data_IF_309637807573
#
_entry.id   IF_309637807573
#
_cell.length_a   1.000
_cell.length_b   1.000
_cell.length_c   1.000
_cell.angle_alpha   90.00
_cell.angle_beta   90.00
_cell.angle_gamma   90.00
#
_symmetry.space_group_name_H-M   'P 1'
#
loop_
_entity.id
_entity.type
_entity.pdbx_description
1 polymer ?
#
# COMPACT_ATOMS: atom_id res chain seq x y z
N UNK A 1 24.94 -11.64 3.88
CA UNK A 1 24.78 -10.88 2.49
C UNK A 1 24.92 -10.00 2.03
N UNK A 2 25.16 -9.54 0.88
CA UNK A 2 25.37 -8.13 0.49
C UNK A 2 23.99 -7.47 0.37
N UNK A 3 23.73 -5.98 0.36
CA UNK A 3 22.71 -5.76 0.19
C UNK A 3 21.95 -5.45 -1.38
N UNK A 4 21.19 -6.01 -1.17
CA UNK A 4 20.29 -6.19 -2.77
C UNK A 4 19.22 -4.99 -3.32
N UNK A 5 19.04 -4.00 -1.87
CA UNK A 5 17.78 -3.05 -2.53
C UNK A 5 16.60 -3.21 -2.15
N UNK A 6 15.95 -2.57 -1.64
CA UNK A 6 14.33 -2.28 -1.24
C UNK A 6 13.61 -2.58 -2.67
N UNK A 7 14.33 -2.08 -3.29
CA UNK A 7 13.53 -2.32 -4.82
C UNK A 7 13.31 -3.70 -5.57
N UNK A 8 14.22 -4.71 -5.64
CA UNK A 8 14.04 -5.97 -5.54
C UNK A 8 13.36 -6.76 -4.91
N UNK A 9 12.87 -6.34 -3.20
CA UNK A 9 11.91 -7.23 -2.52
C UNK A 9 10.22 -6.82 -2.96
N UNK A 10 10.26 -5.31 -3.06
CA UNK A 10 8.90 -4.96 -4.02
C UNK A 10 8.54 -6.02 -5.49
N UNK A 11 9.93 -5.72 -6.23
CA UNK A 11 9.50 -6.40 -7.18
C UNK A 11 9.37 -7.76 -7.34
N UNK A 12 9.67 -8.62 -6.01
CA UNK A 12 9.85 -9.96 -5.73
C UNK A 12 8.31 -9.87 -5.67
N UNK A 13 7.41 -9.08 -4.73
CA UNK A 13 6.35 -9.03 -4.33
C UNK A 13 5.51 -8.70 -5.35
N UNK A 14 5.91 -8.36 -6.62
CA UNK A 14 4.55 -7.56 -7.44
C UNK A 14 4.82 -8.80 -8.30
N UNK A 15 5.96 -9.22 -8.94
CA UNK A 15 5.82 -10.58 -9.71
C UNK A 15 5.31 -11.56 -9.57
N UNK A 16 5.50 -12.34 -7.95
CA UNK A 16 4.63 -12.83 -7.22
C UNK A 16 3.07 -12.65 -7.52
N UNK A 17 2.45 -11.55 -7.05
CA UNK A 17 0.99 -11.20 -7.07
C UNK A 17 0.74 -11.50 -8.51
N UNK A 18 1.19 -10.95 -9.51
CA UNK A 18 0.65 -10.93 -11.03
C UNK A 18 0.74 -12.38 -11.32
N UNK A 19 1.96 -13.34 -10.78
CA UNK A 19 1.78 -14.72 -11.30
C UNK A 19 0.87 -15.67 -10.34
N UNK A 20 0.13 -15.20 -9.71
CA UNK A 20 -0.74 -15.70 -8.84
C UNK A 20 -2.18 -15.17 -9.64
N UNK A 21 -2.27 -13.96 -10.30
CA UNK A 21 -3.24 -13.74 -10.63
C UNK A 21 -3.58 -14.10 -12.18
N UNK A 22 -2.20 -14.68 -12.98
CA UNK A 22 -2.29 -14.95 -14.33
C UNK A 22 -2.83 -16.53 -14.10
N UNK A 23 -2.11 -17.12 -12.71
CA UNK A 23 -2.52 -18.38 -12.66
C UNK A 23 -4.09 -18.90 -12.48
N UNK A 24 -4.51 -17.68 -11.34
CA UNK A 24 -5.56 -18.04 -11.10
C UNK A 24 -7.08 -18.06 -11.96
N UNK A 25 -6.76 -16.58 -12.64
CA UNK A 25 -8.13 -16.15 -13.53
C UNK A 25 -7.35 -15.78 -14.96
N UNK A 26 -5.98 -16.05 -15.30
CA UNK A 26 -5.69 -15.88 -16.62
C UNK A 26 -5.18 -14.59 -16.83
N UNK A 27 -4.18 -14.23 -18.03
CA UNK A 27 -3.38 -12.96 -18.33
C UNK A 27 -4.01 -11.61 -18.48
N UNK A 28 -5.47 -12.26 -18.57
CA UNK A 28 -6.20 -11.02 -18.97
C UNK A 28 -6.84 -10.24 -17.64
N UNK A 29 -6.84 -11.12 -16.45
CA UNK A 29 -7.26 -10.42 -15.19
C UNK A 29 -7.35 -8.95 -14.67
N UNK A 30 -8.55 -8.48 -14.12
CA UNK A 30 -8.50 -7.17 -13.57
C UNK A 30 -7.57 -6.52 -12.31
N UNK A 31 -6.50 -5.97 -12.74
CA UNK A 31 -5.65 -5.90 -10.81
C UNK A 31 -4.89 -4.14 -11.51
N UNK A 32 -4.97 -3.18 -10.47
CA UNK A 32 -4.02 -2.19 -10.26
C UNK A 32 -3.10 -2.43 -9.78
N UNK A 33 -1.50 -1.95 -9.94
CA UNK A 33 -0.96 -1.78 -8.92
C UNK A 33 0.60 -0.76 -9.24
N UNK A 34 0.71 -0.68 -8.67
CA UNK A 34 2.70 0.93 -9.07
C UNK A 34 3.52 0.93 -7.77
N UNK A 35 4.22 1.59 -8.19
CA UNK A 35 4.96 2.13 -6.75
C UNK A 35 4.65 3.75 -7.31
N UNK A 36 4.71 4.24 -5.66
CA UNK A 36 4.57 5.47 -5.34
C UNK A 36 5.70 6.28 -5.12
N UNK A 37 6.34 7.22 -6.15
CA UNK A 37 7.64 7.66 -6.41
C UNK A 37 7.21 9.64 -6.08
N UNK A 38 8.47 10.55 -5.82
CA UNK A 38 8.35 11.77 -6.19
C UNK A 38 7.31 11.98 -4.58
N UNK A 39 7.58 12.00 -3.74
CA UNK A 39 6.95 12.26 -2.49
C UNK A 39 6.07 11.77 -1.78
N UNK A 40 5.00 11.26 -3.04
CA UNK A 40 3.92 10.15 -2.47
C UNK A 40 4.42 8.98 -2.00
N UNK A 41 5.40 7.92 -2.11
CA UNK A 41 6.43 7.71 -0.86
C UNK A 41 6.56 7.81 0.64
N UNK A 42 6.99 9.33 0.76
CA UNK A 42 6.46 10.00 2.05
C UNK A 42 5.34 9.95 2.34
N UNK A 43 4.66 10.31 1.56
CA UNK A 43 3.23 10.29 2.38
C UNK A 43 2.39 9.31 2.13
N UNK A 44 2.62 8.32 1.78
CA UNK A 44 1.69 6.96 1.90
C UNK A 44 2.29 5.76 2.03
N UNK A 45 3.05 5.43 1.13
CA UNK A 45 3.77 3.99 1.18
C UNK A 45 4.40 4.25 -0.29
N UNK A 46 5.37 3.07 -0.02
CA UNK A 46 6.31 2.77 -1.47
C UNK A 46 5.58 2.48 -2.81
N UNK A 47 4.49 1.22 -2.78
CA UNK A 47 3.52 0.66 -3.44
C UNK A 47 2.26 0.81 -3.12
N UNK A 48 1.43 0.49 -3.90
CA UNK A 48 0.13 0.36 -3.99
C UNK A 48 -0.67 -0.88 -4.90
N UNK A 49 -1.54 -1.48 -4.41
CA UNK A 49 -1.75 -2.84 -5.29
C UNK A 49 -3.85 -2.84 -5.05
N UNK A 50 -4.70 -2.86 -5.74
CA UNK A 50 -5.61 -3.16 -6.04
C UNK A 50 -6.12 -4.06 -7.06
N UNK A 51 -6.76 -5.37 -5.85
CA UNK A 51 -7.44 -6.39 -6.78
C UNK A 51 -8.93 -6.57 -6.58
N UNK A 52 -10.11 -6.83 -7.56
CA UNK A 52 -11.36 -6.52 -7.13
C UNK A 52 -11.83 -5.33 -7.00
N UNK A 53 -12.53 -5.36 -5.50
CA UNK A 53 -12.59 -3.79 -4.35
C UNK A 53 -11.82 -3.58 -3.50
N UNK A 54 -10.44 -4.61 -3.34
CA UNK A 54 -9.62 -4.22 -2.02
C UNK A 54 -8.76 -3.48 -2.76
N UNK A 55 -7.95 -2.73 -1.72
CA UNK A 55 -6.82 -1.77 -2.20
C UNK A 55 -5.86 -2.14 -0.71
N UNK A 56 -4.59 -1.98 -0.95
CA UNK A 56 -3.54 -2.26 -0.34
C UNK A 56 -2.11 -0.90 -0.75
N UNK A 57 -1.97 -0.29 0.46
CA UNK A 57 -0.29 0.08 0.88
C UNK A 57 0.71 -0.55 1.21
N UNK A 58 1.78 -0.83 0.69
CA UNK A 58 3.12 -1.09 1.23
C UNK A 58 4.03 -0.23 1.64
N UNK A 59 4.82 -0.51 2.42
CA UNK A 59 6.17 0.34 2.79
C UNK A 59 7.09 -0.71 2.47
N UNK A 60 8.34 -1.02 1.43
CA UNK A 60 9.32 -1.71 1.65
C UNK A 60 10.52 -1.63 2.06
N UNK A 61 10.91 -2.67 3.31
CA UNK A 61 12.38 -2.31 3.79
C UNK A 61 13.47 -3.57 2.97
N UNK A 62 14.56 -3.59 2.52
CA UNK A 62 15.27 -4.62 2.81
C UNK A 62 15.19 -5.73 4.14
N UNK A 63 15.00 -5.44 5.21
CA UNK A 63 15.57 -5.85 6.20
C UNK A 63 14.67 -5.63 7.43
N UNK A 64 14.28 -6.89 7.97
CA UNK A 64 13.20 -6.45 9.22
C UNK A 64 13.99 -4.95 9.78
N UNK A 65 15.13 -5.17 10.28
CA UNK A 65 16.09 -4.50 11.11
C UNK A 65 16.11 -3.21 10.60
N UNK A 66 15.50 -2.69 9.69
CA UNK A 66 15.40 -1.22 9.28
C UNK A 66 14.19 -0.50 9.34
N UNK A 67 13.24 -1.43 9.33
CA UNK A 67 11.75 -1.11 9.97
C UNK A 67 12.07 0.09 11.14
N UNK A 68 13.25 0.36 11.80
CA UNK A 68 13.51 1.21 12.97
C UNK A 68 13.85 2.47 12.49
N UNK A 69 14.02 2.42 10.56
CA UNK A 69 14.30 4.13 10.32
C UNK A 69 13.23 4.33 10.25
N UNK A 70 12.00 4.23 10.35
CA UNK A 70 10.67 4.72 10.10
C UNK A 70 10.43 5.49 11.79
N UNK A 71 11.25 5.65 12.57
CA UNK A 71 11.21 6.33 13.66
C UNK A 71 11.73 7.97 13.34
N UNK A 72 12.67 7.96 12.39
CA UNK A 72 13.55 9.34 11.83
C UNK A 72 12.14 9.99 10.91
N UNK A 73 10.78 8.92 10.33
CA UNK A 73 10.02 10.05 9.71
C UNK A 73 9.16 10.63 10.72
N UNK A 74 9.29 12.35 10.38
CA UNK A 74 8.11 12.84 11.25
C UNK A 74 6.26 12.70 10.86
N UNK A 75 6.11 12.38 9.51
CA UNK A 75 5.03 11.80 9.47
C UNK A 75 4.21 10.41 10.18
N UNK A 76 5.11 9.57 10.09
CA UNK A 76 4.92 8.03 10.83
C UNK A 76 4.78 8.08 12.41
N UNK A 77 5.56 8.98 12.87
CA UNK A 77 5.11 10.05 14.11
C UNK A 77 3.82 10.20 14.17
N UNK A 78 3.54 11.45 13.89
CA UNK A 78 1.67 11.74 13.49
C UNK A 78 0.83 10.55 13.38
N UNK A 79 1.24 9.54 12.39
CA UNK A 79 0.14 8.59 12.68
C UNK A 79 0.20 7.75 13.42
N UNK A 80 1.47 7.27 14.05
CA UNK A 80 1.06 6.25 15.33
C UNK A 80 0.22 7.42 16.26
N UNK A 81 0.89 8.49 16.67
CA UNK A 81 0.50 9.42 17.59
C UNK A 81 -1.05 9.82 18.02
N UNK A 82 -1.63 10.27 16.41
CA UNK A 82 -2.97 10.54 16.36
C UNK A 82 -3.67 9.86 15.35
N UNK A 83 -3.37 8.89 14.90
CA UNK A 83 -4.87 8.25 14.18
C UNK A 83 -5.91 7.68 14.96
N UNK A 84 -7.06 8.07 14.30
CA UNK A 84 -8.47 7.98 15.02
C UNK A 84 -8.95 6.87 14.71
N UNK A 85 -9.66 6.12 16.06
CA UNK A 85 -10.48 4.89 15.77
C UNK A 85 -10.89 4.55 14.38
N UNK A 86 -11.64 5.64 13.55
CA UNK A 86 -11.88 5.32 12.28
C UNK A 86 -10.78 5.01 11.45
N UNK A 87 -9.65 5.56 11.73
CA UNK A 87 -8.47 4.93 10.74
C UNK A 87 -7.46 4.08 11.24
N UNK A 88 -7.66 3.58 12.57
CA UNK A 88 -6.92 2.42 12.80
C UNK A 88 -7.50 1.50 12.28
N UNK A 89 -8.81 0.87 11.97
CA UNK A 89 -9.15 -0.31 11.12
C UNK A 89 -8.47 -0.36 9.51
N UNK A 90 -8.58 1.05 9.27
CA UNK A 90 -8.34 1.34 7.57
C UNK A 90 -6.60 0.81 7.81
N UNK A 91 -6.30 1.11 8.34
CA UNK A 91 -4.52 1.21 8.71
C UNK A 91 -4.60 -0.31 8.82
N UNK A 92 -5.04 -1.35 9.41
CA UNK A 92 -4.51 -2.87 9.94
C UNK A 92 -5.07 -3.43 8.64
N UNK A 93 -6.11 -3.15 8.24
CA UNK A 93 -6.25 -4.03 6.40
C UNK A 93 -6.08 -3.74 6.19
N UNK A 94 -5.66 -2.51 6.02
CA UNK A 94 -4.98 -1.82 4.05
C UNK A 94 -3.45 -0.95 4.05
N UNK A 95 -2.99 -1.13 4.99
CA UNK A 95 -1.57 -0.63 5.49
C UNK A 95 -0.51 -1.44 5.99
N UNK A 96 0.67 -1.94 5.26
CA UNK A 96 1.49 -3.02 5.35
C UNK A 96 2.70 -2.84 5.09
N UNK A 97 4.19 -3.33 5.79
CA UNK A 97 5.21 -2.93 5.84
C UNK A 97 5.19 -4.31 5.68
N UNK A 98 6.64 -4.41 4.80
CA UNK A 98 7.12 -5.50 4.17
C UNK A 98 8.70 -5.64 4.09
N UNK A 99 9.34 -6.60 4.13
CA UNK A 99 10.80 -6.53 4.51
C UNK A 99 11.27 -8.36 3.71
N UNK A 100 12.41 -8.65 3.56
CA UNK A 100 12.69 -9.82 2.76
C UNK A 100 13.56 -10.69 4.23
N UNK A 101 13.38 -12.36 4.15
CA UNK A 101 14.75 -12.99 4.98
C UNK A 101 16.14 -12.52 4.48
N UNK A 102 17.36 -12.05 5.83
CA UNK A 102 18.74 -12.24 5.73
C UNK A 102 18.99 -13.36 5.10
N UNK A 103 19.07 -14.64 5.92
CA UNK A 103 20.07 -15.29 5.88
C UNK A 103 19.42 -16.47 4.75
N UNK A 104 18.56 -16.24 4.32
CA UNK A 104 17.68 -17.30 2.97
C UNK A 104 18.89 -16.71 1.73
N UNK A 105 18.79 -18.63 1.04
CA UNK A 105 19.15 -18.26 -0.87
C UNK A 105 18.20 -17.92 -1.50
N UNK A 106 16.89 -17.71 -0.99
CA UNK A 106 15.62 -17.40 -1.54
C UNK A 106 15.41 -16.15 -1.47
N UNK A 107 14.66 -14.97 -2.30
CA UNK A 107 14.32 -13.85 -1.33
C UNK A 107 12.72 -14.05 -0.64
N UNK A 108 12.63 -14.80 -0.08
CA UNK A 108 11.14 -15.05 0.97
C UNK A 108 10.64 -13.69 1.80
N UNK A 109 9.90 -13.27 1.09
CA UNK A 109 9.21 -11.96 1.40
C UNK A 109 8.44 -11.88 2.35
N UNK A 110 8.04 -11.23 3.57
CA UNK A 110 7.37 -11.13 5.31
C UNK A 110 6.27 -9.96 5.09
N UNK A 111 5.50 -9.68 5.15
CA UNK A 111 4.39 -8.55 5.40
C UNK A 111 3.80 -8.86 6.27
N UNK A 112 3.61 -7.51 7.47
CA UNK A 112 2.97 -7.23 9.00
C UNK A 112 2.42 -6.02 8.53
N UNK A 113 1.22 -6.14 9.36
CA UNK A 113 0.54 -4.61 9.58
C UNK A 113 1.13 -3.39 10.19
N UNK A 114 1.43 -2.32 9.19
CA UNK A 114 2.39 -1.40 9.50
C UNK A 114 2.24 -0.40 10.61
N UNK A 115 1.25 -0.26 11.02
CA UNK A 115 0.95 0.44 12.45
C UNK A 115 1.65 -0.91 13.59
N UNK A 116 0.95 -2.03 13.09
CA UNK A 116 1.98 -2.60 14.83
C UNK A 116 3.34 -2.86 15.02
N UNK A 117 3.74 -2.84 13.65
CA UNK A 117 5.43 -3.00 14.13
C UNK A 117 5.72 -1.40 14.09
N UNK A 118 5.15 -0.24 12.97
CA UNK A 118 5.54 1.26 13.00
C UNK A 118 5.47 1.76 14.91
N UNK A 119 4.12 1.35 15.50
CA UNK A 119 4.16 2.20 17.01
C UNK A 119 4.41 1.65 17.81
N UNK A 120 5.24 0.32 18.24
CA UNK A 120 6.02 0.44 19.16
C UNK A 120 7.36 1.35 19.15
N UNK A 121 7.83 1.67 17.82
CA UNK A 121 8.87 2.55 17.72
C UNK A 121 8.89 4.14 18.24
N UNK A 122 7.60 4.56 18.70
CA UNK A 122 6.89 5.92 19.35
C UNK A 122 6.10 5.37 20.84
N UNK A 123 6.69 4.45 21.25
CA UNK A 123 5.85 3.86 22.53
C UNK A 123 4.37 3.71 22.30
N UNK A 124 3.69 3.12 21.23
CA UNK A 124 2.41 2.99 20.60
C UNK A 124 2.15 1.40 20.90
N UNK A 125 0.76 1.24 21.26
CA UNK A 125 0.66 -0.92 21.26
C UNK A 125 -1.11 -0.72 20.44
N UNK A 126 -0.67 -1.27 19.21
CA UNK A 126 -1.63 -1.12 18.39
C UNK A 126 -1.76 -3.28 18.57
N UNK A 127 -2.86 -3.43 17.93
CA UNK A 127 -3.23 -4.70 17.91
C UNK A 127 -2.15 -5.64 16.92
N UNK A 128 -1.64 -6.67 17.30
CA UNK A 128 -0.76 -7.31 16.87
C UNK A 128 -1.69 -8.24 15.70
N UNK A 129 -0.85 -8.84 14.14
CA UNK A 129 -1.16 -9.74 13.21
C UNK A 129 0.29 -10.53 13.36
N UNK A 130 -0.45 -11.61 12.93
CA UNK A 130 0.78 -12.53 12.45
C UNK A 130 1.57 -12.59 11.49
N UNK A 131 2.54 -12.54 11.49
CA UNK A 131 3.73 -12.04 10.04
C UNK A 131 3.26 -13.02 9.48
N UNK A 132 2.65 -12.73 7.65
CA UNK A 132 2.39 -13.65 6.84
C UNK A 132 3.73 -13.30 5.68
N UNK A 133 4.20 -14.42 5.63
CA UNK A 133 4.66 -15.00 3.94
C UNK A 133 4.22 -14.10 2.54
N UNK A 134 4.44 -13.46 1.71
CA UNK A 134 3.90 -12.84 0.80
C UNK A 134 3.21 -13.78 -0.03
N UNK A 135 3.28 -15.37 -0.18
CA UNK A 135 2.53 -16.30 -1.22
C UNK A 135 0.77 -16.08 -0.36
N UNK A 136 1.04 -16.39 1.13
CA UNK A 136 -0.17 -16.42 1.96
C UNK A 136 -0.85 -15.21 1.58
N UNK A 137 -0.06 -14.29 2.37
CA UNK A 137 -0.55 -12.55 1.67
C UNK A 137 -1.13 -12.13 0.39
N UNK A 138 -0.85 -12.75 -0.61
CA UNK A 138 -1.33 -12.88 -2.02
C UNK A 138 -2.32 -13.69 -1.82
N UNK A 139 -2.56 -14.76 -1.61
CA UNK A 139 -3.62 -15.48 -1.99
C UNK A 139 -4.98 -15.21 -1.29
N UNK A 140 -4.66 -14.60 -0.36
CA UNK A 140 -5.65 -14.18 0.80
C UNK A 140 -6.24 -12.35 0.56
N UNK A 141 -5.26 -11.80 -0.58
CA UNK A 141 -5.85 -10.26 -0.79
C UNK A 141 -6.30 -10.56 -1.96
N UNK A 142 -6.37 -11.79 -2.96
CA UNK A 142 -6.90 -12.19 -4.39
C UNK A 142 -8.39 -12.16 -3.82
N UNK A 143 -8.50 -12.91 -2.56
CA UNK A 143 -9.80 -13.93 -1.98
C UNK A 143 -10.30 -12.71 -1.56
N UNK A 144 -10.01 -11.27 -1.37
CA UNK A 144 -10.57 -10.50 -0.91
C UNK A 144 -10.55 -10.82 1.01
N UNK A 145 -10.10 -11.34 1.37
CA UNK A 145 -9.68 -11.17 3.28
C UNK A 145 -8.57 -10.20 3.11
N UNK A 146 -7.91 -9.87 2.60
CA UNK A 146 -6.99 -8.72 2.90
C UNK A 146 -7.56 -7.46 1.93
N UNK A 147 -6.82 -6.55 2.71
CA UNK A 147 -7.47 -5.37 2.25
C UNK A 147 -8.66 -4.46 1.89
N UNK A 148 -8.57 -2.88 2.11
CA UNK A 148 -10.10 -2.36 2.31
C UNK A 148 -10.38 -1.63 1.32
N UNK A 149 -11.94 -2.00 1.25
CA UNK A 149 -12.73 -1.09 0.09
C UNK A 149 -12.40 0.13 -0.67
N UNK A 150 -12.54 0.32 -2.00
CA UNK A 150 -12.02 1.56 -2.02
C UNK A 150 -12.23 3.03 -1.46
N UNK A 151 -13.59 2.78 -0.90
CA UNK A 151 -14.34 4.02 -0.09
C UNK A 151 -13.38 4.41 1.35
N UNK A 152 -12.98 3.04 1.78
CA UNK A 152 -11.99 3.29 2.99
C UNK A 152 -10.85 3.94 2.67
N UNK A 153 -10.33 3.00 1.46
CA UNK A 153 -9.24 3.27 1.31
C UNK A 153 -8.86 4.63 0.52
N UNK A 154 -9.75 5.11 -0.07
CA UNK A 154 -9.64 7.02 -0.14
C UNK A 154 -9.53 7.87 0.91
N UNK A 155 -10.59 7.44 1.58
CA UNK A 155 -10.86 8.31 3.40
C UNK A 155 -9.39 8.04 3.58
N UNK A 156 -8.75 7.04 4.20
CA UNK A 156 -7.73 7.06 4.52
C UNK A 156 -5.92 7.50 4.30
N UNK A 157 -6.30 7.36 2.68
CA UNK A 157 -5.54 8.35 1.63
C UNK A 157 -5.65 9.82 2.40
N UNK A 158 -6.96 10.42 2.34
CA UNK A 158 -7.16 11.51 2.54
C UNK A 158 -6.64 12.48 4.12
N UNK A 159 -6.85 10.90 4.74
CA UNK A 159 -5.94 11.35 6.72
C UNK A 159 -4.94 11.07 6.26
N UNK A 160 -4.19 10.09 5.83
CA UNK A 160 -2.79 10.23 5.65
C UNK A 160 -2.11 11.81 4.93
N UNK A 161 -2.63 12.13 4.08
CA UNK A 161 -2.46 13.24 3.58
C UNK A 161 -2.29 14.59 4.35
N UNK A 162 -3.86 14.17 5.31
CA UNK A 162 -3.55 15.65 6.23
C UNK A 162 -2.84 15.74 7.69
N UNK A 163 -2.02 14.18 7.53
CA UNK A 163 -1.05 14.64 8.24
C UNK A 163 0.52 15.48 8.32
N UNK A 164 0.27 15.56 6.82
CA UNK A 164 1.59 16.25 6.27
C UNK A 164 0.74 18.25 6.74
N UNK A 165 1.65 18.84 7.54
CA UNK A 165 1.68 19.97 7.76
C UNK A 165 1.99 21.22 6.86
N UNK A 166 2.77 20.79 5.73
CA UNK A 166 3.40 21.54 4.51
C UNK A 166 5.08 21.95 4.93
N UNK A 167 5.45 21.75 6.44
CA UNK A 167 6.72 21.72 7.02
C UNK A 167 7.72 20.93 6.58
N UNK A 168 7.52 20.18 5.41
CA UNK A 168 8.53 19.16 4.64
C UNK A 168 8.49 19.47 3.28
N UNK A 169 9.32 20.17 3.16
CA UNK A 169 9.61 20.81 1.93
C UNK A 169 9.05 19.89 0.24
N UNK A 170 8.66 20.75 -0.94
CA UNK A 170 7.87 20.55 -1.94
C UNK A 170 6.15 20.51 -1.82
N UNK A 171 5.38 21.43 -1.90
CA UNK A 171 4.57 20.88 -2.22
C UNK A 171 4.17 19.79 -3.59
N UNK A 172 4.87 18.95 -3.48
CA UNK A 172 4.32 18.75 -5.13
C UNK A 172 2.99 18.09 -5.34
N UNK A 173 2.18 18.43 -6.12
CA UNK A 173 0.66 18.34 -6.79
C UNK A 173 0.59 16.48 -6.58
N UNK A 174 -0.11 16.54 -5.84
CA UNK A 174 -0.44 14.99 -5.70
C UNK A 174 -0.53 14.16 -7.20
N UNK A 175 0.87 13.69 -7.65
CA UNK A 175 0.81 13.08 -8.87
C UNK A 175 1.04 11.73 -8.87
N UNK A 176 -0.29 10.78 -9.05
CA UNK A 176 0.24 9.54 -8.85
C UNK A 176 -0.62 8.71 -9.95
N UNK A 177 -0.57 7.51 -10.36
CA UNK A 177 -1.46 7.11 -11.35
C UNK A 177 -2.19 5.12 -10.97
N UNK A 178 -3.44 5.66 -10.80
CA UNK A 178 -4.33 4.58 -10.68
C UNK A 178 -4.90 4.08 -12.03
N UNK A 179 -4.56 2.64 -12.02
CA UNK A 179 -5.19 1.83 -13.35
C UNK A 179 -5.98 1.07 -12.91
N UNK A 180 -7.59 1.78 -13.06
CA UNK A 180 -8.20 0.82 -13.00
C UNK A 180 -8.99 0.21 -13.99
N UNK A 181 -9.48 -1.00 -13.61
CA UNK A 181 -10.56 -2.04 -14.70
C UNK A 181 -11.72 -0.99 -14.80
N UNK A 182 -12.07 -0.60 -15.78
CA UNK A 182 -13.41 -0.04 -16.11
C UNK A 182 -14.42 -1.37 -16.87
N UNK A 183 -15.39 -1.93 -16.20
CA UNK A 183 -16.11 -3.21 -16.18
C UNK A 183 -17.02 -2.58 -17.75
N UNK A 184 -17.41 -0.91 -18.08
CA UNK A 184 -18.30 -0.51 -18.79
C UNK A 184 -17.53 -0.55 -20.11
N UNK A 185 -16.31 0.35 -19.72
CA UNK A 185 -15.41 0.18 -21.43
C UNK A 185 -14.67 -1.26 -21.80
N UNK A 186 -14.67 -2.24 -20.73
CA UNK A 186 -14.14 -3.20 -20.81
C UNK A 186 -12.21 -3.22 -20.99
N UNK A 187 -12.08 -2.41 -20.77
CA UNK A 187 -10.52 -1.39 -20.79
C UNK A 187 -10.19 -1.43 -19.52
N UNK A 188 -8.38 -1.04 -19.38
CA UNK A 188 -7.85 -0.54 -18.45
C UNK A 188 -8.22 1.25 -18.68
N UNK A 189 -8.52 1.77 -18.14
CA UNK A 189 -7.86 3.25 -18.02
C UNK A 189 -7.03 3.53 -16.89
N UNK A 190 -6.14 4.39 -17.06
CA UNK A 190 -5.54 5.24 -16.51
C UNK A 190 -5.31 6.43 -15.89
N UNK A 191 -5.84 6.88 -14.91
CA UNK A 191 -5.45 8.07 -14.62
C UNK A 191 -4.48 8.80 -13.59
N UNK A 192 -4.00 10.01 -14.56
CA UNK A 192 -3.31 10.63 -13.66
C UNK A 192 -3.86 11.30 -12.98
N UNK A 193 -3.58 11.17 -11.21
CA UNK A 193 -3.92 12.47 -10.72
C UNK A 193 -2.76 13.13 -10.06
N UNK A 194 -3.22 14.44 -9.66
CA UNK A 194 -3.00 15.79 -10.04
C UNK A 194 -3.28 15.92 -8.21
N UNK A 195 -4.76 15.69 -7.81
CA UNK A 195 -5.65 16.19 -6.77
C UNK A 195 -6.28 14.59 -6.19
N UNK A 196 -6.83 14.74 -5.30
CA UNK A 196 -7.81 13.86 -5.01
C UNK A 196 -8.86 13.76 -5.35
N UNK A 197 -9.50 14.97 -5.89
CA UNK A 197 -10.58 15.12 -6.62
C UNK A 197 -10.20 14.70 -8.24
N UNK A 198 -9.26 14.54 -8.71
CA UNK A 198 -9.07 14.11 -9.40
C UNK A 198 -9.26 12.39 -9.59
N UNK A 199 -9.13 11.56 -8.75
CA UNK A 199 -9.80 10.57 -8.25
C UNK A 199 -10.99 10.37 -8.72
N UNK A 200 -11.71 11.17 -7.77
CA UNK A 200 -13.04 11.34 -7.50
C UNK A 200 -13.71 11.76 -8.88
N UNK A 201 -12.82 12.31 -9.71
CA UNK A 201 -13.80 12.89 -11.23
C UNK A 201 -13.41 11.15 -11.95
N UNK A 202 -12.17 10.95 -11.86
CA UNK A 202 -12.31 9.40 -12.49
C UNK A 202 -13.42 8.59 -12.62
N UNK A 203 -13.33 8.50 -11.07
CA UNK A 203 -14.50 7.41 -10.78
C UNK A 203 -15.87 8.14 -11.06
N UNK A 204 -16.48 9.36 -11.05
CA UNK A 204 -17.89 9.46 -11.66
C UNK A 204 -17.63 9.38 -13.11
N UNK A 205 -17.06 9.39 -13.81
CA UNK A 205 -16.50 9.38 -15.46
C UNK A 205 -16.56 8.14 -15.90
N UNK A 206 -15.69 7.25 -15.18
CA UNK A 206 -16.06 5.60 -15.24
C UNK A 206 -16.77 4.97 -14.70
N UNK A 207 -17.96 5.22 -13.77
CA UNK A 207 -19.00 3.90 -13.12
C UNK A 207 -18.60 3.25 -12.16
N UNK A 208 -17.53 3.51 -11.61
CA UNK A 208 -17.02 2.78 -11.01
C UNK A 208 -18.12 2.97 -9.48
N UNK A 209 -19.16 2.91 -9.61
CA UNK A 209 -19.98 2.71 -8.04
C UNK A 209 -20.12 1.82 -6.91
N UNK A 210 -19.43 2.84 -6.12
CA UNK A 210 -19.91 1.70 -4.70
C UNK A 210 -21.07 1.29 -4.51
N UNK A 211 -20.83 0.41 -4.68
CA UNK A 211 -22.00 -0.87 -3.84
C UNK A 211 -21.52 -1.25 -2.67
#
# INVERSE_FOLDING_TARGET
MSKIGEQIVQRCFSEKLKHQLDKRYGKYYHYASGELNGGLDRLYADYFASVGTKCVLIEFKEFETEIRREKEKPLRKKLCEEIPLSHQQNSYDGHFISWRDKDCDSINVNLDRYISKVGPLFGKTFDGFAQMDAEDFIEDFIDGFIGIEFVDFECYLRYLASLDDGSGGSGGGFGGMILVFNKKLKKFVTAIFHNINDIVAFNEKHGLTFG
#
